data_IF_067822835897
#
_entry.id   IF_067822835897
#
_cell.length_a   1.000
_cell.length_b   1.000
_cell.length_c   1.000
_cell.angle_alpha   90.00
_cell.angle_beta   90.00
_cell.angle_gamma   90.00
#
_symmetry.space_group_name_H-M   'P 1'
#
loop_
_entity.id
_entity.type
_entity.pdbx_description
1 polymer ?
#
# COMPACT_ATOMS: atom_id res chain seq x y z
N UNK A 1 -16.60 -8.46 -15.04
CA UNK A 1 -15.92 -7.26 -13.80
C UNK A 1 -15.76 -8.60 -13.20
N UNK A 2 -14.11 -9.10 -13.32
CA UNK A 2 -13.31 -9.48 -11.99
C UNK A 2 -12.42 -8.56 -11.68
N UNK A 3 -12.66 -8.39 -10.41
CA UNK A 3 -11.60 -7.17 -9.87
C UNK A 3 -11.56 -6.66 -8.30
N UNK A 4 -11.77 -7.46 -7.50
CA UNK A 4 -11.43 -7.79 -6.36
C UNK A 4 -11.68 -8.80 -5.33
N UNK A 5 -12.58 -9.04 -5.13
CA UNK A 5 -12.83 -10.52 -4.77
C UNK A 5 -11.78 -11.72 -5.20
N UNK A 6 -11.52 -11.92 -6.65
CA UNK A 6 -10.68 -12.45 -7.23
C UNK A 6 -9.09 -12.94 -6.69
N UNK A 7 -8.60 -11.22 -6.90
CA UNK A 7 -7.53 -10.97 -6.35
C UNK A 7 -7.59 -11.26 -4.66
N UNK A 8 -8.34 -11.03 -4.10
CA UNK A 8 -7.83 -11.05 -2.25
C UNK A 8 -8.32 -13.07 -2.57
N UNK A 9 -8.78 -13.27 -3.29
CA UNK A 9 -8.80 -15.27 -3.38
C UNK A 9 -7.44 -15.60 -3.72
N UNK A 10 -7.86 -14.90 -5.14
CA UNK A 10 -5.68 -14.91 -5.82
C UNK A 10 -4.58 -14.91 -4.30
N UNK A 11 -4.60 -14.09 -3.46
CA UNK A 11 -3.33 -14.11 -2.91
C UNK A 11 -4.10 -14.74 -1.29
N UNK A 12 -5.24 -14.90 -0.93
CA UNK A 12 -5.24 -16.07 0.47
C UNK A 12 -5.63 -17.40 -0.20
N UNK A 13 -5.80 -17.87 -1.17
CA UNK A 13 -5.60 -19.52 -2.15
C UNK A 13 -4.13 -19.47 -2.62
N UNK A 14 -3.37 -19.87 -1.66
CA UNK A 14 -1.83 -20.17 -2.03
C UNK A 14 -1.13 -20.31 -3.52
N UNK A 15 -1.72 -20.11 -4.83
CA UNK A 15 -2.02 -20.62 -5.88
C UNK A 15 -0.81 -19.81 -6.42
N UNK A 16 -0.16 -18.45 -6.38
CA UNK A 16 1.12 -17.52 -7.09
C UNK A 16 2.12 -18.11 -6.78
N UNK A 17 2.16 -18.67 -5.65
CA UNK A 17 3.68 -19.30 -4.94
C UNK A 17 3.69 -20.66 -4.25
N UNK A 18 2.72 -21.08 -3.78
CA UNK A 18 3.02 -21.95 -2.70
C UNK A 18 2.85 -22.31 -1.49
N UNK A 19 3.02 -20.87 -1.29
CA UNK A 19 4.04 -20.79 0.26
C UNK A 19 2.37 -20.53 1.39
N UNK A 20 2.98 -20.94 2.70
CA UNK A 20 1.88 -20.42 3.42
C UNK A 20 1.66 -19.11 4.02
N UNK A 21 0.66 -18.16 4.16
CA UNK A 21 1.05 -17.01 4.95
C UNK A 21 2.38 -16.85 5.96
N UNK A 22 2.47 -18.05 7.27
CA UNK A 22 3.32 -17.86 8.03
C UNK A 22 4.66 -18.17 7.40
N UNK A 23 4.88 -18.56 6.43
CA UNK A 23 6.20 -18.58 5.50
C UNK A 23 6.39 -17.66 4.99
N UNK A 24 5.39 -16.90 4.36
CA UNK A 24 5.75 -15.53 4.15
C UNK A 24 6.03 -14.36 4.36
N UNK A 25 5.25 -14.82 5.95
CA UNK A 25 5.62 -13.65 6.98
C UNK A 25 6.88 -13.93 7.18
N UNK A 26 7.16 -15.25 7.71
CA UNK A 26 8.56 -15.18 7.97
C UNK A 26 10.31 -14.72 7.15
N UNK A 27 9.54 -15.09 5.47
CA UNK A 27 10.38 -14.83 4.77
C UNK A 27 10.52 -13.14 4.71
N UNK A 28 9.42 -12.52 5.15
CA UNK A 28 9.35 -11.01 5.02
C UNK A 28 9.93 -10.01 6.22
N UNK A 29 9.85 -11.09 7.65
CA UNK A 29 10.73 -11.05 8.68
C UNK A 29 12.22 -11.18 8.46
N UNK A 30 12.54 -11.79 7.49
CA UNK A 30 13.94 -12.27 7.36
C UNK A 30 14.31 -11.24 6.47
N UNK A 31 13.82 -10.74 5.48
CA UNK A 31 14.17 -10.03 4.11
C UNK A 31 13.51 -8.38 4.23
N UNK A 32 12.69 -8.20 5.10
CA UNK A 32 11.91 -6.77 5.34
C UNK A 32 12.87 -5.70 5.65
N UNK A 33 13.94 -5.78 6.84
CA UNK A 33 14.76 -4.86 7.17
C UNK A 33 15.61 -4.09 6.15
N UNK A 34 16.54 -5.16 5.17
CA UNK A 34 17.57 -4.98 4.81
C UNK A 34 16.91 -4.59 3.61
N UNK A 35 16.09 -4.78 2.62
CA UNK A 35 14.50 -4.38 1.94
C UNK A 35 14.71 -3.11 2.31
N UNK A 36 14.31 -2.89 3.02
CA UNK A 36 13.53 -1.46 3.95
C UNK A 36 14.81 -0.29 3.77
N UNK A 37 15.86 -1.03 4.31
CA UNK A 37 16.99 -0.25 3.98
C UNK A 37 17.70 0.61 2.52
N UNK A 38 17.73 -0.79 2.20
CA UNK A 38 17.88 -0.09 0.88
C UNK A 38 16.80 0.74 -0.28
N UNK A 39 15.89 -0.04 0.11
CA UNK A 39 14.76 0.86 -0.89
C UNK A 39 14.85 2.56 0.12
N UNK A 40 15.02 2.70 1.25
CA UNK A 40 15.22 4.07 1.69
C UNK A 40 16.53 5.15 1.28
N UNK A 41 17.85 3.93 1.39
CA UNK A 41 18.78 4.64 0.61
C UNK A 41 18.66 4.97 -1.01
N UNK A 42 17.57 3.65 -2.01
CA UNK A 42 17.46 4.57 -3.29
C UNK A 42 17.06 5.24 -3.34
N UNK A 43 15.36 5.91 -2.41
CA UNK A 43 14.75 7.24 -2.22
C UNK A 43 15.32 8.42 -1.84
N UNK A 44 16.44 8.35 -0.90
CA UNK A 44 17.35 9.60 -0.33
C UNK A 44 18.66 9.98 -1.58
N UNK A 45 18.78 8.78 -2.16
CA UNK A 45 20.05 9.09 -2.88
C UNK A 45 19.93 10.19 -4.17
N UNK A 46 18.76 10.04 -4.71
CA UNK A 46 18.19 11.28 -5.73
C UNK A 46 17.67 12.40 -5.17
N UNK A 47 18.26 14.23 -4.61
CA UNK A 47 17.04 14.51 -4.15
C UNK A 47 16.35 15.24 -5.23
N UNK A 48 15.17 15.61 -4.15
CA UNK A 48 14.00 15.28 -4.18
C UNK A 48 13.63 16.91 -5.49
N UNK A 49 12.80 16.28 -6.68
CA UNK A 49 12.99 17.26 -7.53
C UNK A 49 11.88 18.49 -7.23
N UNK A 50 10.80 17.81 -6.56
CA UNK A 50 9.86 19.03 -6.03
C UNK A 50 9.97 19.22 -4.47
N UNK A 51 9.78 20.11 -3.92
CA UNK A 51 9.54 20.43 -3.00
C UNK A 51 8.19 19.57 -2.35
N UNK A 52 8.62 19.53 -0.49
CA UNK A 52 7.53 18.64 0.07
C UNK A 52 6.21 19.52 -0.37
N UNK A 53 5.10 18.46 -0.23
CA UNK A 53 3.98 19.31 -0.61
C UNK A 53 3.62 19.78 -2.11
N UNK A 54 4.60 20.13 -3.28
CA UNK A 54 4.35 20.47 -4.33
C UNK A 54 3.51 20.08 -5.16
N UNK A 55 2.99 18.44 -4.38
CA UNK A 55 1.84 18.22 -5.26
C UNK A 55 0.70 19.24 -5.62
N UNK A 56 -0.66 18.70 -6.49
CA UNK A 56 -1.54 19.76 -6.42
C UNK A 56 -2.32 19.88 -5.35
N UNK A 57 -2.74 21.08 -4.83
CA UNK A 57 -3.46 21.01 -3.04
C UNK A 57 -4.69 20.54 -3.57
N UNK A 58 -5.07 19.38 -4.20
CA UNK A 58 -6.54 18.59 -3.99
C UNK A 58 -7.00 18.85 -2.72
N UNK A 59 -8.13 20.27 -2.86
CA UNK A 59 -9.53 19.96 -1.69
C UNK A 59 -10.21 18.81 -2.21
N UNK A 60 -9.89 17.91 -1.40
CA UNK A 60 -11.16 17.08 -1.40
C UNK A 60 -12.33 18.09 -1.15
N UNK A 61 -12.89 18.26 -1.82
CA UNK A 61 -14.37 18.42 -2.19
C UNK A 61 -15.31 17.17 -1.25
N UNK A 62 -16.68 17.32 -1.11
CA UNK A 62 -17.62 16.19 -0.56
C UNK A 62 -17.46 14.46 -1.40
N UNK A 63 -17.72 15.10 -2.50
CA UNK A 63 -17.35 13.87 -3.40
C UNK A 63 -16.26 13.06 -3.36
N UNK A 64 -15.11 13.69 -3.06
CA UNK A 64 -13.91 13.48 -2.97
C UNK A 64 -14.11 12.45 -1.40
N UNK A 65 -13.97 13.20 -0.82
CA UNK A 65 -14.50 12.44 0.58
C UNK A 65 -15.08 11.53 0.45
N UNK A 66 -16.41 11.38 0.03
CA UNK A 66 -17.47 10.40 0.07
C UNK A 66 -16.57 9.02 -0.32
N UNK A 67 -15.98 9.23 -1.86
CA UNK A 67 -15.33 8.63 -2.40
C UNK A 67 -14.69 7.44 -1.48
N UNK A 68 -13.48 8.47 -0.85
CA UNK A 68 -12.39 7.95 -0.41
C UNK A 68 -12.56 7.57 1.21
N UNK A 69 -13.65 7.55 1.95
CA UNK A 69 -14.17 6.83 2.82
C UNK A 69 -15.39 5.91 2.47
N UNK A 70 -16.02 5.48 1.59
CA UNK A 70 -16.72 4.48 1.04
C UNK A 70 -15.83 3.58 0.20
N UNK A 71 -14.33 3.68 -0.48
CA UNK A 71 -12.86 3.11 -0.39
C UNK A 71 -12.62 2.53 0.88
N UNK A 72 -12.43 3.24 1.99
CA UNK A 72 -11.68 3.13 2.84
C UNK A 72 -12.50 2.03 3.85
N UNK A 73 -14.20 2.49 3.85
CA UNK A 73 -14.80 1.27 4.49
C UNK A 73 -15.22 -0.05 3.76
N UNK A 74 -14.79 0.05 2.12
CA UNK A 74 -14.69 -1.24 1.52
C UNK A 74 -13.62 -1.91 1.57
N UNK A 75 -12.49 -1.28 1.82
CA UNK A 75 -11.39 -2.18 2.41
C UNK A 75 -10.49 -2.71 3.88
N UNK A 76 -11.25 -1.90 4.57
CA UNK A 76 -11.02 -2.15 5.85
C UNK A 76 -9.43 -0.96 6.06
N UNK A 77 -9.28 -0.54 5.59
CA UNK A 77 -7.88 0.14 5.95
C UNK A 77 -8.00 1.40 7.15
N UNK A 78 -7.48 1.08 8.17
CA UNK A 78 -7.21 1.97 9.42
C UNK A 78 -7.38 3.92 8.68
N UNK A 79 -7.20 4.42 9.59
CA UNK A 79 -7.23 5.89 9.25
C UNK A 79 -5.69 6.32 8.96
N UNK A 80 -4.94 5.54 9.36
CA UNK A 80 -3.43 5.63 9.16
C UNK A 80 -3.16 6.24 8.07
N UNK A 81 -3.91 5.61 6.25
CA UNK A 81 -3.39 6.09 5.38
C UNK A 81 -3.96 7.34 5.05
N UNK A 82 -5.18 7.67 5.26
CA UNK A 82 -5.54 8.96 4.90
C UNK A 82 -5.22 9.85 5.62
N UNK A 83 -4.37 10.25 6.55
CA UNK A 83 -3.62 11.11 7.16
C UNK A 83 -2.24 11.61 6.94
N UNK A 84 -2.10 11.41 5.70
CA UNK A 84 -0.73 12.06 4.99
C UNK A 84 -0.92 12.83 3.86
#
# INVERSE_FOLDING_TARGET
MVGTGARELIVAEYRVTGLSPDVIAELVAEVGALWHEQHQDRLTARPRWRAVGAGAKHKFVFVYRLLATLVSLRHGTTHDVLAC
#
